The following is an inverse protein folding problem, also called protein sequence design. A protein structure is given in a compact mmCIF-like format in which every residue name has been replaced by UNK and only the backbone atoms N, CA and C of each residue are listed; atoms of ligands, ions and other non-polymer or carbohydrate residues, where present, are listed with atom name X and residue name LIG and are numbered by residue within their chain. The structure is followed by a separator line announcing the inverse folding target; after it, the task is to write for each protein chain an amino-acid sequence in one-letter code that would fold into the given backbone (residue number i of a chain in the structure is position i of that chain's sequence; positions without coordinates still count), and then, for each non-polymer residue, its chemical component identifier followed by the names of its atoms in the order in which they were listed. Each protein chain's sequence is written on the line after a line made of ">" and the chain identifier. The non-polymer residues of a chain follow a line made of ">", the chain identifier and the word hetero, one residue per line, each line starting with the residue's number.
data_IF_176825585708
#
_entry.id   IF_176825585708
#
_cell.length_a   1.000
_cell.length_b   1.000
_cell.length_c   1.000
_cell.angle_alpha   90.00
_cell.angle_beta   90.00
_cell.angle_gamma   90.00
#
_symmetry.space_group_name_H-M   'P 1'
#
loop_
_entity.id
_entity.type
_entity.pdbx_description
1 polymer ?
#
# COMPACT_ATOMS: atom_id res chain seq x y z
N UNK A 1 16.80 -11.62 -3.49
CA UNK A 1 15.82 -11.94 -5.12
C UNK A 1 14.69 -10.54 -4.70
N UNK A 2 14.10 -9.86 -5.85
CA UNK A 2 12.93 -9.55 -5.98
C UNK A 2 11.87 -10.32 -6.30
N UNK A 3 10.85 -9.93 -5.56
CA UNK A 3 9.27 -10.98 -6.27
C UNK A 3 8.32 -9.45 -7.21
N UNK A 4 8.19 -9.94 -7.97
CA UNK A 4 6.93 -9.24 -8.58
C UNK A 4 5.78 -9.44 -8.30
N UNK A 5 5.08 -7.85 -8.27
CA UNK A 5 3.87 -8.54 -7.93
C UNK A 5 2.69 -8.38 -8.81
N UNK A 6 1.92 -9.52 -9.56
CA UNK A 6 0.80 -9.15 -10.76
C UNK A 6 0.09 -8.21 -10.50
N UNK A 7 -0.15 -7.51 -9.45
CA UNK A 7 -1.39 -6.65 -9.47
C UNK A 7 -0.98 -5.38 -8.94
N UNK A 8 -2.10 -4.31 -9.98
CA UNK A 8 -1.38 -2.74 -9.51
C UNK A 8 -2.48 -1.99 -9.80
N UNK A 9 -2.18 -0.70 -9.59
CA UNK A 9 -3.57 0.38 -8.86
C UNK A 9 -3.49 1.35 -10.22
N UNK A 10 -1.84 1.54 -10.97
CA UNK A 10 -1.36 2.01 -11.59
C UNK A 10 -2.45 3.56 -11.79
N UNK A 11 -2.23 4.42 -10.15
CA UNK A 11 -2.15 5.75 -9.87
C UNK A 11 -4.08 5.41 -9.73
N UNK A 12 -4.61 4.43 -9.53
CA UNK A 12 -6.51 4.64 -9.11
C UNK A 12 -6.56 5.15 -7.60
N UNK A 13 -7.04 6.03 -7.64
CA UNK A 13 -7.88 6.75 -6.62
C UNK A 13 -8.50 5.31 -5.72
N UNK A 14 -7.95 5.40 -4.05
CA UNK A 14 -8.97 4.67 -3.39
C UNK A 14 -10.52 5.17 -2.90
N UNK A 15 -11.47 4.27 -2.87
CA UNK A 15 -12.50 4.32 -2.55
C UNK A 15 -12.95 4.21 -1.06
N UNK A 16 -11.87 3.92 -0.56
CA UNK A 16 -11.65 3.39 1.15
C UNK A 16 -10.11 3.02 1.84
N UNK A 17 -10.27 3.33 3.23
CA UNK A 17 -9.15 2.86 3.76
C UNK A 17 -9.81 2.57 5.19
N UNK A 18 -8.71 1.64 5.49
CA UNK A 18 -9.09 1.33 6.73
C UNK A 18 -7.55 0.83 7.46
N UNK A 19 -7.29 1.32 8.98
CA UNK A 19 -5.91 1.17 9.27
C UNK A 19 -6.42 0.59 10.94
N UNK A 20 -5.63 -0.43 10.98
CA UNK A 20 -5.51 -1.02 12.60
C UNK A 20 -4.35 -1.15 13.11
N UNK A 21 -3.43 -0.30 13.42
CA UNK A 21 -2.47 -0.24 14.38
C UNK A 21 -1.91 -1.35 15.62
N UNK A 22 -2.66 -1.94 16.05
CA UNK A 22 -2.79 -3.05 17.03
C UNK A 22 -2.53 -4.14 16.52
N UNK A 23 -3.54 -4.56 15.31
CA UNK A 23 -3.76 -5.73 14.20
C UNK A 23 -2.64 -5.57 13.43
N UNK A 24 -1.77 -4.37 13.32
CA UNK A 24 -1.24 -4.32 12.48
C UNK A 24 -1.68 -4.94 11.05
N UNK A 25 -2.50 -3.97 10.19
CA UNK A 25 -3.32 -4.55 9.00
C UNK A 25 -3.92 -2.92 8.60
N UNK A 26 -3.58 -3.05 7.32
CA UNK A 26 -3.83 -1.79 6.62
C UNK A 26 -4.50 -2.42 5.45
N UNK A 27 -5.81 -1.53 5.11
CA UNK A 27 -6.52 -2.12 3.98
C UNK A 27 -7.00 -0.66 2.94
N UNK A 28 -6.99 -1.34 2.06
CA UNK A 28 -7.07 0.02 0.83
C UNK A 28 -8.03 -0.41 -0.24
N UNK A 29 -9.56 0.49 -0.73
CA UNK A 29 -10.16 -0.35 -0.85
C UNK A 29 -10.34 0.45 -2.26
N UNK A 30 -10.14 -0.17 -3.24
CA UNK A 30 -10.09 0.16 -4.83
C UNK A 30 -11.96 -0.14 -5.63
N UNK A 31 -12.05 0.32 -6.87
CA UNK A 31 -13.08 -0.05 -7.23
C UNK A 31 -12.70 -1.00 -9.03
N UNK A 32 -11.65 -1.35 -8.79
CA UNK A 32 -10.94 -2.02 -9.97
C UNK A 32 -9.66 -2.19 -9.67
N UNK A 33 -8.72 -2.96 -10.73
CA UNK A 33 -7.21 -3.34 -10.44
C UNK A 33 -6.84 -3.73 -11.62
N UNK A 34 -5.45 -3.81 -11.64
CA UNK A 34 -5.00 -4.48 -12.59
C UNK A 34 -4.06 -6.03 -12.58
N UNK A 35 -4.19 -6.96 -13.23
CA UNK A 35 -4.12 -8.22 -12.61
C UNK A 35 -3.48 -8.76 -13.70
N UNK A 36 -1.81 -8.99 -13.26
CA UNK A 36 -0.75 -9.52 -14.59
C UNK A 36 -0.97 -8.44 -16.05
N UNK A 37 -1.35 -7.14 -15.36
CA UNK A 37 -1.74 -5.92 -16.69
C UNK A 37 -2.74 -6.11 -17.63
N UNK A 38 -3.42 -7.21 -17.09
CA UNK A 38 -5.46 -7.13 -17.27
C UNK A 38 -5.70 -6.13 -16.47
N UNK A 39 -6.98 -5.51 -17.32
CA UNK A 39 -7.61 -4.55 -16.04
C UNK A 39 -8.67 -5.39 -15.42
N UNK A 40 -9.34 -5.43 -14.43
CA UNK A 40 -10.20 -6.16 -13.97
C UNK A 40 -11.34 -4.98 -12.98
N UNK A 41 -12.84 -4.87 -13.86
CA UNK A 41 -13.59 -3.77 -13.41
C UNK A 41 -14.40 -4.85 -11.90
N UNK A 42 -13.82 -5.08 -10.86
CA UNK A 42 -14.50 -5.70 -9.37
C UNK A 42 -13.52 -4.70 -8.73
N UNK A 43 -14.60 -4.27 -7.48
CA UNK A 43 -14.41 -3.87 -6.50
C UNK A 43 -13.61 -4.68 -5.58
N UNK A 44 -12.24 -4.16 -5.16
CA UNK A 44 -11.19 -5.16 -4.44
C UNK A 44 -10.87 -4.33 -3.14
N UNK A 45 -10.13 -4.97 -2.67
CA UNK A 45 -9.48 -4.86 -1.41
C UNK A 45 -7.86 -4.67 -1.43
N UNK A 46 -7.04 -4.21 -1.05
CA UNK A 46 -5.63 -4.20 -1.03
C UNK A 46 -5.19 -4.60 0.67
N UNK A 47 -4.60 -5.89 1.02
CA UNK A 47 -4.57 -5.86 2.85
C UNK A 47 -3.10 -6.35 2.64
N UNK A 48 -2.62 -5.13 3.53
CA UNK A 48 -1.25 -5.50 4.08
C UNK A 48 -0.96 -5.58 5.95
N UNK A 49 -0.66 -6.67 5.90
CA UNK A 49 -1.06 -7.44 7.16
C UNK A 49 0.34 -8.41 7.99
N UNK A 50 0.51 -7.94 8.96
CA UNK A 50 1.63 -9.32 9.83
C UNK A 50 2.67 -8.80 8.90
N UNK A 51 3.16 -7.34 9.50
CA UNK A 51 5.14 -6.80 9.08
C UNK A 51 5.61 -7.29 10.23
N UNK A 52 6.91 -7.37 10.30
CA UNK A 52 8.08 -7.43 11.51
C UNK A 52 7.80 -5.98 11.90
N UNK A 53 8.18 -4.75 11.08
CA UNK A 53 8.14 -3.79 11.42
C UNK A 53 7.99 -2.81 10.16
N UNK A 54 7.21 -1.80 10.58
CA UNK A 54 6.75 -0.77 9.42
C UNK A 54 7.19 0.69 9.76
N UNK A 55 7.96 1.55 8.58
CA UNK A 55 8.36 2.65 8.69
C UNK A 55 7.57 3.74 7.55
N UNK A 56 7.66 5.17 7.89
CA UNK A 56 7.08 5.62 6.84
C UNK A 56 8.10 7.09 6.40
N UNK A 57 7.68 8.04 5.85
CA UNK A 57 9.02 9.11 5.79
C UNK A 57 7.59 9.86 4.55
N UNK A 58 8.05 11.18 4.76
CA UNK A 58 7.29 11.91 3.53
C UNK A 58 8.35 12.01 2.63
N UNK A 59 7.99 11.59 1.06
CA UNK A 59 9.13 11.18 -0.51
C UNK A 59 10.17 12.39 -0.17
N UNK A 60 10.48 13.66 0.54
CA UNK A 60 11.30 14.44 0.03
C UNK A 60 12.41 13.90 1.33
N UNK A 61 11.30 13.32 2.45
CA UNK A 61 12.71 13.34 3.47
C UNK A 61 14.01 11.95 3.58
N UNK A 62 15.21 12.11 3.83
CA UNK A 62 16.20 11.18 3.21
C UNK A 62 15.82 10.06 4.60
N UNK A 63 15.27 10.22 5.76
CA UNK A 63 15.19 9.05 6.60
C UNK A 63 13.82 8.77 6.90
N UNK A 64 13.52 7.29 7.11
CA UNK A 64 12.33 6.89 7.54
C UNK A 64 12.25 7.10 8.91
N UNK A 65 11.22 7.61 9.20
CA UNK A 65 10.42 7.10 11.17
C UNK A 65 9.32 6.20 10.77
N UNK A 66 8.67 5.99 12.61
CA UNK A 66 7.94 5.04 12.59
C UNK A 66 6.64 5.14 11.81
N UNK A 67 6.10 4.34 11.47
CA UNK A 67 4.75 4.02 10.87
C UNK A 67 4.00 5.24 10.87
N UNK A 68 3.48 5.39 12.00
CA UNK A 68 1.98 6.44 12.73
C UNK A 68 3.28 8.01 12.22
N UNK A 69 3.98 8.00 12.51
CA UNK A 69 4.08 9.47 11.68
C UNK A 69 3.97 10.20 10.78
N UNK A 70 4.09 9.32 10.03
CA UNK A 70 3.53 9.79 7.95
C UNK A 70 2.35 9.01 7.46
N UNK A 71 2.45 7.77 8.20
CA UNK A 71 0.87 7.35 7.53
C UNK A 71 -0.45 7.91 7.83
N UNK A 72 -1.00 8.12 6.39
CA UNK A 72 -2.17 9.29 6.28
C UNK A 72 -3.03 8.47 5.44
N UNK A 73 -4.36 8.74 5.68
CA UNK A 73 -5.31 8.08 4.73
C UNK A 73 -5.08 8.09 3.41
N UNK A 74 -4.92 6.90 2.91
CA UNK A 74 -4.24 7.01 1.20
C UNK A 74 -5.24 6.87 0.23
N UNK A 75 -4.77 8.32 -0.57
CA UNK A 75 -6.05 7.98 -1.44
C UNK A 75 -5.30 7.64 -2.90
N UNK A 76 -4.53 7.19 -2.91
CA UNK A 76 -3.75 6.18 -4.39
C UNK A 76 -2.45 6.29 -4.24
N UNK A 77 -2.52 4.56 -4.72
CA UNK A 77 -0.93 4.16 -4.68
C UNK A 77 -0.63 4.85 -5.97
N UNK A 78 1.02 4.97 -6.31
CA UNK A 78 1.18 5.74 -7.19
C UNK A 78 2.63 4.80 -7.78
N UNK A 79 3.64 3.95 -6.72
CA UNK A 79 4.05 2.93 -6.78
C UNK A 79 4.21 1.90 -5.74
N UNK A 80 4.49 0.41 -6.18
CA UNK A 80 4.58 -0.89 -4.99
C UNK A 80 5.37 -1.60 -5.67
N UNK A 81 5.62 -1.88 -4.97
CA UNK A 81 7.51 -3.17 -5.22
C UNK A 81 7.57 -3.87 -4.20
N UNK A 82 7.98 -5.14 -3.82
CA UNK A 82 8.78 -5.98 -3.50
C UNK A 82 10.30 -6.42 -3.83
N UNK A 83 11.35 -5.83 -2.72
CA UNK A 83 12.46 -6.28 -2.87
C UNK A 83 13.34 -6.29 -1.57
N UNK A 84 14.10 -7.75 -1.89
CA UNK A 84 14.81 -7.85 -0.28
C UNK A 84 13.88 -8.31 1.08
N UNK A 85 12.55 -8.83 0.58
CA UNK A 85 11.45 -9.03 1.74
C UNK A 85 10.89 -7.94 2.33
N UNK A 86 10.87 -6.53 1.66
CA UNK A 86 10.56 -5.47 1.73
C UNK A 86 9.41 -5.16 0.61
N UNK A 87 8.39 -4.66 1.69
CA UNK A 87 7.16 -4.04 0.60
C UNK A 87 6.96 -2.62 0.74
N UNK A 88 7.52 -1.89 -0.42
CA UNK A 88 7.73 -0.43 -0.63
C UNK A 88 6.38 0.38 -1.45
N UNK A 89 6.14 0.95 -1.00
CA UNK A 89 4.80 2.20 -1.38
C UNK A 89 4.96 3.32 -1.50
N UNK A 90 4.49 4.17 -2.85
CA UNK A 90 4.31 5.56 -2.49
C UNK A 90 3.48 5.80 -3.02
N UNK A 91 2.96 6.94 -1.71
CA UNK A 91 1.04 7.26 -1.79
C UNK A 91 1.30 8.25 -2.16
N UNK A 92 -0.44 8.75 -2.25
CA UNK A 92 -0.73 10.08 -2.18
C UNK A 92 -1.94 9.79 -1.22
N UNK A 93 -1.58 11.02 -0.11
CA UNK A 93 -2.90 10.56 1.05
C UNK A 93 -4.02 11.85 0.66
N UNK A 94 -5.04 12.11 1.27
CA UNK A 94 -6.16 12.47 1.17
C UNK A 94 -5.77 14.29 1.42
N UNK A 95 -4.69 14.41 2.25
CA UNK A 95 -4.26 15.71 2.44
C UNK A 95 -3.22 16.02 1.54
N UNK A 96 -2.91 15.10 0.64
CA UNK A 96 -2.27 15.86 -0.60
C UNK A 96 -0.43 15.59 -0.51
N UNK A 97 -0.22 15.02 0.72
CA UNK A 97 1.25 14.58 0.54
C UNK A 97 1.58 13.36 0.54
N UNK A 98 2.89 12.89 -0.40
CA UNK A 98 3.60 12.10 -0.99
C UNK A 98 4.14 11.41 0.40
N UNK A 99 4.18 10.04 0.82
CA UNK A 99 4.26 9.72 1.58
C UNK A 99 5.19 8.06 1.11
N UNK A 100 6.13 7.59 1.89
CA UNK A 100 6.78 6.37 1.33
C UNK A 100 6.60 5.28 2.79
N UNK A 101 6.25 4.13 2.37
CA UNK A 101 5.95 3.59 3.50
C UNK A 101 6.49 2.38 2.98
N UNK A 102 7.13 1.60 4.08
CA UNK A 102 7.84 0.41 4.48
C UNK A 102 7.36 -0.68 5.00
N UNK A 103 7.08 -1.75 4.58
CA UNK A 103 6.87 -3.44 5.57
C UNK A 103 7.82 -4.38 5.03
N UNK A 104 8.30 -4.83 6.25
CA UNK A 104 9.54 -5.90 6.37
C UNK A 104 8.85 -7.30 6.77
N UNK A 105 8.77 -8.04 5.78
CA UNK A 105 8.24 -9.44 5.76
C UNK A 105 6.78 -9.30 6.09
N UNK A 106 5.66 -8.72 5.18
CA UNK A 106 4.34 -8.37 5.67
C UNK A 106 3.98 -9.75 4.12
N UNK A 107 2.56 -9.74 5.32
CA UNK A 107 1.50 -10.29 4.37
C UNK A 107 0.53 -9.35 3.09
N UNK A 108 0.99 -9.47 1.72
CA UNK A 108 0.59 -8.70 0.67
C UNK A 108 -0.44 -9.39 0.20
N UNK A 109 -1.90 -9.34 0.02
CA UNK A 109 -2.89 -9.60 -1.32
C UNK A 109 -4.32 -8.88 -1.76
N UNK A 110 -4.40 -9.20 -2.31
CA UNK A 110 -5.72 -8.74 -3.06
C UNK A 110 -7.16 -9.52 -2.73
N UNK A 111 -8.05 -9.16 -2.60
CA UNK A 111 -9.41 -9.68 -2.11
C UNK A 111 -10.76 -9.01 -3.12
N UNK A 112 -11.04 -10.04 -3.86
CA UNK A 112 -12.52 -9.29 -4.72
C UNK A 112 -13.49 -8.93 -3.53
N UNK A 113 -14.36 -8.06 -3.45
CA UNK A 113 -15.35 -7.46 -2.54
C UNK A 113 -16.63 -8.29 -3.24
N UNK A 114 -17.14 -9.56 -2.81
CA UNK A 114 -18.57 -9.83 -3.12
C UNK A 114 -19.99 -9.07 -3.45
#
# INVERSE_FOLDING_TARGET
>A
MEKNLLFSFDDEVATGFYYDIDGQKIVVYFAFYYDNGRFVEKECQLIIENWEYAKSKLSVDNQYKDLEDHVGIISMILDMHIADKKLYLTVNTLDGQYVDLLFYKCNVKIENIP
#
